data_IF_487378753921
#
_entry.id   IF_487378753921
#
_cell.length_a   1.000
_cell.length_b   1.000
_cell.length_c   1.000
_cell.angle_alpha   90.00
_cell.angle_beta   90.00
_cell.angle_gamma   90.00
#
_symmetry.space_group_name_H-M   'P 1'
#
loop_
_entity.id
_entity.type
_entity.pdbx_description
1 polymer ?
#
# COMPACT_ATOMS: atom_id res chain seq x y z
N UNK A 1 15.60 22.01 9.38
CA UNK A 1 15.59 20.86 8.15
C UNK A 1 14.84 21.05 7.48
N UNK A 2 15.57 20.57 6.06
CA UNK A 2 15.01 20.50 4.58
C UNK A 2 14.22 19.88 4.10
N UNK A 3 13.17 20.22 3.92
CA UNK A 3 11.70 19.59 2.91
C UNK A 3 12.23 19.39 2.04
N UNK A 4 13.57 19.39 1.42
CA UNK A 4 13.66 19.34 -0.18
C UNK A 4 14.46 17.69 0.12
N UNK A 5 14.85 17.05 0.67
CA UNK A 5 15.30 15.82 1.08
C UNK A 5 14.18 14.67 1.76
N UNK A 6 13.16 15.04 2.38
CA UNK A 6 12.00 14.37 3.01
C UNK A 6 11.10 13.92 1.62
N UNK A 7 10.70 15.14 1.50
CA UNK A 7 9.91 15.17 0.21
C UNK A 7 10.20 14.15 -0.89
N UNK A 8 11.78 13.60 -1.48
CA UNK A 8 11.82 12.97 -2.82
C UNK A 8 12.14 11.20 -1.96
N UNK A 9 12.09 11.09 -0.97
CA UNK A 9 12.59 9.74 -0.17
C UNK A 9 11.22 9.51 0.18
N UNK A 10 9.59 10.09 0.34
CA UNK A 10 8.91 9.97 0.73
C UNK A 10 8.00 9.06 -0.81
N UNK A 11 8.04 9.72 -1.59
CA UNK A 11 7.72 9.35 -3.09
C UNK A 11 8.60 8.68 -3.29
N UNK A 12 9.95 8.45 -4.03
CA UNK A 12 10.46 6.87 -3.97
C UNK A 12 10.87 5.92 -3.28
N UNK A 13 10.30 6.04 -1.69
CA UNK A 13 9.84 4.45 -1.57
C UNK A 13 9.15 3.82 -1.44
N UNK A 14 7.96 4.09 -1.49
CA UNK A 14 7.01 3.65 -2.22
C UNK A 14 6.98 3.11 -3.71
N UNK A 15 7.95 3.44 -4.35
CA UNK A 15 7.96 3.15 -5.91
C UNK A 15 8.78 1.68 -5.41
N UNK A 16 9.95 1.84 -4.98
CA UNK A 16 10.71 0.76 -4.55
C UNK A 16 10.27 -0.55 -4.20
N UNK A 17 9.38 0.16 -2.98
CA UNK A 17 9.08 -1.06 -2.34
C UNK A 17 8.01 -2.32 -3.33
N UNK A 18 7.36 -1.49 -4.17
CA UNK A 18 6.04 -2.24 -4.99
C UNK A 18 7.27 -2.79 -5.94
N UNK A 19 8.18 -2.56 -6.53
CA UNK A 19 8.96 -2.83 -7.81
C UNK A 19 9.92 -4.10 -6.62
N UNK A 20 10.39 -3.79 -5.84
CA UNK A 20 10.84 -5.05 -4.81
C UNK A 20 9.92 -6.51 -4.78
N UNK A 21 8.82 -6.05 -4.42
CA UNK A 21 7.68 -6.80 -4.03
C UNK A 21 7.48 -7.67 -5.71
N UNK A 22 7.66 -6.80 -6.83
CA UNK A 22 7.38 -7.39 -8.02
C UNK A 22 8.78 -8.56 -8.68
N UNK A 23 9.70 -7.93 -8.35
CA UNK A 23 10.93 -8.57 -8.38
C UNK A 23 10.98 -9.89 -7.42
N UNK A 24 10.86 -10.10 -5.97
CA UNK A 24 10.52 -11.22 -5.34
C UNK A 24 9.51 -12.27 -6.46
N UNK A 25 8.53 -11.90 -6.34
CA UNK A 25 7.38 -12.74 -7.11
C UNK A 25 7.73 -12.91 -8.66
N UNK A 26 8.75 -12.52 -9.04
CA UNK A 26 8.58 -12.11 -10.81
C UNK A 26 7.76 -13.26 -11.38
N UNK A 27 7.94 -14.73 -10.94
CA UNK A 27 7.39 -15.76 -11.62
C UNK A 27 5.65 -15.71 -11.22
N UNK A 28 5.33 -14.86 -10.80
CA UNK A 28 3.68 -14.67 -10.32
C UNK A 28 3.54 -13.65 -11.25
N UNK A 29 3.92 -12.57 -10.56
CA UNK A 29 3.98 -11.43 -11.72
C UNK A 29 4.04 -11.25 -13.58
N UNK A 30 5.28 -12.29 -13.77
CA UNK A 30 4.59 -12.73 -15.59
C UNK A 30 3.77 -13.27 -15.81
N UNK A 31 3.43 -14.60 -14.91
CA UNK A 31 2.01 -14.88 -15.62
C UNK A 31 0.70 -13.87 -15.43
N UNK A 32 0.77 -12.47 -14.84
CA UNK A 32 -0.73 -11.80 -14.94
C UNK A 32 -0.11 -10.59 -15.50
N UNK A 33 1.15 -9.92 -15.53
CA UNK A 33 1.55 -9.02 -16.41
C UNK A 33 0.78 -9.34 -18.46
N UNK A 34 0.96 -10.53 -18.48
CA UNK A 34 0.02 -10.81 -19.75
C UNK A 34 -1.53 -10.09 -20.13
N UNK A 35 -1.62 -9.64 -21.09
CA UNK A 35 -2.86 -8.94 -21.24
C UNK A 35 -4.01 -10.18 -21.63
N UNK A 36 -5.06 -10.43 -21.12
CA UNK A 36 -6.33 -11.05 -20.70
C UNK A 36 -6.39 -11.88 -22.62
N UNK A 37 -6.13 -10.91 -23.24
CA UNK A 37 -6.03 -11.35 -25.57
C UNK A 37 -5.14 -12.23 -25.73
N UNK A 38 -3.76 -12.12 -24.66
CA UNK A 38 -2.79 -12.74 -25.29
C UNK A 38 -2.80 -14.14 -24.61
N UNK A 39 -2.90 -14.23 -23.26
CA UNK A 39 -3.14 -15.53 -22.83
C UNK A 39 -4.01 -16.09 -23.54
N UNK A 40 -5.74 -15.36 -23.54
CA UNK A 40 -6.79 -16.54 -24.05
C UNK A 40 -5.98 -16.53 -25.73
N UNK A 41 -5.70 -16.28 -26.31
CA UNK A 41 -4.96 -15.96 -28.15
C UNK A 41 -5.20 -17.48 -28.80
N UNK A 42 -6.18 -17.67 -29.72
CA UNK A 42 -6.07 -18.71 -30.35
C UNK A 42 -7.19 -19.79 -29.24
N UNK A 43 -7.70 -19.50 -28.47
CA UNK A 43 -9.30 -20.54 -27.75
C UNK A 43 -10.34 -19.98 -28.74
N UNK A 44 -10.83 -20.91 -28.95
CA UNK A 44 -12.10 -20.42 -29.42
C UNK A 44 -13.38 -19.90 -29.16
N UNK A 45 -14.22 -18.81 -29.40
CA UNK A 45 -15.48 -18.15 -29.54
C UNK A 45 -16.29 -18.31 -28.32
N UNK A 46 -16.02 -19.98 -28.46
CA UNK A 46 -17.38 -20.59 -27.87
C UNK A 46 -16.93 -20.42 -26.21
N UNK A 47 -17.88 -20.92 -25.14
CA UNK A 47 -18.04 -20.83 -24.09
C UNK A 47 -16.26 -20.71 -23.36
N UNK A 48 -15.27 -21.57 -23.84
CA UNK A 48 -13.82 -21.78 -23.77
C UNK A 48 -13.14 -20.38 -23.32
N UNK A 49 -13.42 -19.31 -24.47
CA UNK A 49 -12.77 -18.11 -24.48
C UNK A 49 -13.23 -17.50 -23.06
N UNK A 50 -14.15 -16.77 -23.19
CA UNK A 50 -15.03 -16.39 -21.38
C UNK A 50 -14.58 -16.70 -20.51
N UNK A 51 -14.75 -18.39 -20.50
CA UNK A 51 -13.65 -19.03 -19.17
C UNK A 51 -12.54 -18.69 -18.83
N UNK A 52 -11.78 -18.50 -20.18
CA UNK A 52 -9.83 -18.18 -19.86
C UNK A 52 -10.15 -16.94 -19.32
N UNK A 53 -10.34 -15.80 -20.00
CA UNK A 53 -10.71 -14.57 -19.92
C UNK A 53 -10.72 -14.31 -18.25
N UNK A 54 -11.54 -14.76 -18.16
CA UNK A 54 -12.37 -15.03 -16.37
C UNK A 54 -12.09 -15.49 -15.77
N UNK A 55 -10.83 -16.63 -15.97
CA UNK A 55 -10.06 -17.59 -14.76
C UNK A 55 -8.40 -16.32 -14.98
N UNK A 56 -8.18 -15.43 -16.01
CA UNK A 56 -7.35 -15.04 -15.97
C UNK A 56 -7.44 -13.78 -14.94
N UNK A 57 -8.36 -12.75 -15.28
CA UNK A 57 -8.82 -11.87 -14.64
C UNK A 57 -9.19 -12.34 -12.78
N UNK A 58 -9.66 -13.26 -12.68
CA UNK A 58 -9.75 -13.87 -10.75
C UNK A 58 -7.92 -14.12 -10.31
N UNK A 59 -7.15 -14.51 -11.42
CA UNK A 59 -6.06 -14.45 -11.18
C UNK A 59 -4.94 -13.62 -10.56
N UNK A 60 -5.32 -12.63 -11.71
CA UNK A 60 -5.09 -10.81 -12.11
C UNK A 60 -5.05 -10.02 -10.52
N UNK A 61 -6.67 -10.30 -10.48
CA UNK A 61 -7.19 -9.51 -9.37
C UNK A 61 -6.52 -10.48 -7.55
N UNK A 62 -6.17 -11.67 -7.67
CA UNK A 62 -5.88 -12.03 -6.75
C UNK A 62 -4.15 -11.77 -6.35
N UNK A 63 -3.65 -11.60 -7.29
CA UNK A 63 -1.83 -11.49 -7.33
C UNK A 63 -1.58 -9.77 -6.70
N UNK A 64 -3.24 -8.80 -7.37
CA UNK A 64 -3.30 -7.50 -7.24
C UNK A 64 -3.36 -7.50 -5.57
N UNK A 65 -4.86 -8.58 -5.35
CA UNK A 65 -4.61 -8.34 -3.60
C UNK A 65 -3.69 -8.81 -2.77
N UNK A 66 -3.18 -9.91 -3.14
CA UNK A 66 -2.25 -10.30 -2.23
C UNK A 66 -0.73 -9.46 -2.12
N UNK A 67 -0.61 -8.48 -3.49
CA UNK A 67 0.57 -7.21 -3.58
C UNK A 67 -0.13 -6.66 -2.82
N UNK A 68 -1.22 -5.97 -2.71
CA UNK A 68 -1.53 -4.82 -2.16
C UNK A 68 -1.54 -5.07 -0.66
N UNK A 69 -1.96 -6.44 -0.23
CA UNK A 69 -1.97 -6.86 1.22
C UNK A 69 -0.51 -6.84 2.07
N UNK A 70 0.23 -7.53 1.20
CA UNK A 70 2.41 -7.68 1.55
C UNK A 70 2.08 -6.14 1.53
N UNK A 71 2.08 -4.84 0.30
CA UNK A 71 2.93 -4.00 0.72
C UNK A 71 1.71 -3.12 1.97
N UNK A 72 1.17 -3.78 2.31
CA UNK A 72 0.27 -2.94 3.68
C UNK A 72 0.82 -3.19 4.61
N UNK A 73 1.45 -4.51 5.07
CA UNK A 73 2.02 -5.22 6.02
C UNK A 73 3.33 -4.78 5.86
N UNK A 74 3.98 -4.97 4.93
CA UNK A 74 5.75 -4.15 5.00
C UNK A 74 5.58 -2.00 5.23
N UNK A 75 4.37 -1.56 4.95
CA UNK A 75 4.16 -0.12 5.20
C UNK A 75 4.49 -0.10 6.70
N UNK A 76 3.34 -1.17 7.23
CA UNK A 76 3.17 -0.62 8.44
C UNK A 76 4.31 -1.33 9.40
N UNK A 77 4.77 -2.48 9.44
CA UNK A 77 6.36 -3.06 9.91
C UNK A 77 7.42 -1.79 9.86
N UNK A 78 7.57 -0.99 8.13
CA UNK A 78 8.73 -0.09 8.45
C UNK A 78 8.56 1.12 9.26
N UNK A 79 6.83 1.74 9.48
CA UNK A 79 6.73 2.46 10.46
C UNK A 79 7.19 2.20 11.77
N UNK A 80 6.49 1.15 12.14
CA UNK A 80 7.10 0.58 13.55
C UNK A 80 8.62 0.82 13.59
N UNK A 81 9.44 0.17 13.06
CA UNK A 81 11.03 -0.20 13.08
C UNK A 81 11.69 1.14 13.26
N UNK A 82 10.98 2.31 11.99
CA UNK A 82 11.29 2.87 11.68
C UNK A 82 11.17 4.18 13.23
N UNK A 83 9.97 4.08 13.92
CA UNK A 83 9.08 5.19 14.94
C UNK A 83 10.21 4.55 16.17
N UNK A 84 10.41 3.18 16.37
CA UNK A 84 11.68 2.38 16.88
C UNK A 84 13.20 2.77 17.16
N UNK A 85 13.54 3.51 16.14
CA UNK A 85 15.15 3.76 15.80
C UNK A 85 15.19 5.18 16.18
N UNK A 86 13.64 6.16 15.96
CA UNK A 86 14.00 7.32 16.00
C UNK A 86 14.17 7.87 17.80
N UNK A 87 13.24 6.93 18.27
CA UNK A 87 13.44 6.78 20.05
C UNK A 87 14.17 6.14 20.06
N UNK A 88 15.13 5.58 19.56
CA UNK A 88 16.59 4.78 20.60
C UNK A 88 17.71 6.13 20.09
N UNK A 89 17.92 6.22 18.77
CA UNK A 89 19.02 7.06 18.01
C UNK A 89 17.69 8.54 17.28
N UNK A 90 18.37 9.72 18.05
CA UNK A 90 17.33 10.86 17.47
C UNK A 90 18.05 11.19 16.23
N UNK A 91 19.29 11.23 16.25
CA UNK A 91 19.96 11.10 15.21
C UNK A 91 19.54 10.71 13.49
N UNK A 92 18.81 9.77 13.58
CA UNK A 92 18.19 8.51 12.43
C UNK A 92 16.80 9.46 11.93
N UNK A 93 16.39 10.64 12.60
CA UNK A 93 15.04 11.74 12.48
C UNK A 93 14.69 12.01 10.90
N UNK A 94 16.15 12.28 10.22
CA UNK A 94 15.90 12.94 9.02
C UNK A 94 15.41 11.81 7.96
N UNK A 95 16.08 10.45 8.09
CA UNK A 95 15.34 9.53 7.15
C UNK A 95 14.54 8.52 7.48
N UNK A 96 14.26 8.51 8.72
CA UNK A 96 13.04 8.15 9.22
C UNK A 96 12.04 8.82 9.04
N UNK A 97 11.97 9.86 9.04
CA UNK A 97 10.59 10.55 9.24
C UNK A 97 10.32 10.56 7.38
N UNK A 98 11.12 10.63 6.20
CA UNK A 98 10.46 10.77 4.80
C UNK A 98 10.02 9.21 4.76
N UNK A 99 10.92 8.34 5.02
CA UNK A 99 10.22 6.81 5.13
C UNK A 99 8.88 6.20 5.74
N UNK A 100 8.48 7.33 7.08
CA UNK A 100 7.28 6.91 7.39
C UNK A 100 6.49 7.52 6.85
N UNK A 101 6.70 8.83 6.03
CA UNK A 101 5.73 9.54 5.13
C UNK A 101 5.34 8.83 4.20
N UNK A 102 6.44 8.27 3.57
CA UNK A 102 6.08 7.53 2.11
C UNK A 102 5.30 6.51 2.56
N UNK A 103 5.67 5.37 3.56
CA UNK A 103 4.91 4.30 4.40
C UNK A 103 3.39 4.77 3.97
N UNK A 104 3.42 5.64 5.43
CA UNK A 104 1.94 5.87 4.69
C UNK A 104 1.40 6.50 3.70
N UNK A 105 1.76 7.50 3.08
CA UNK A 105 1.55 7.58 1.86
C UNK A 105 0.57 6.34 0.60
N UNK A 106 1.90 5.54 1.06
CA UNK A 106 1.47 3.93 0.50
C UNK A 106 0.15 3.27 0.72
N UNK A 107 0.20 3.28 1.94
CA UNK A 107 -0.91 2.68 3.22
C UNK A 107 -2.43 3.51 2.47
N UNK A 108 -2.10 4.64 2.46
CA UNK A 108 -3.13 5.48 1.99
C UNK A 108 -3.71 5.41 0.62
N UNK A 109 -2.71 5.09 -0.51
CA UNK A 109 -2.95 4.81 -1.68
C UNK A 109 -3.75 3.39 -2.11
N UNK A 110 -3.12 2.62 -1.22
CA UNK A 110 -3.75 1.21 -1.46
C UNK A 110 -5.31 1.12 -1.06
N UNK A 111 -5.44 1.55 0.04
CA UNK A 111 -6.58 1.69 1.01
C UNK A 111 -7.90 2.76 -0.20
N UNK A 112 -7.64 3.74 -0.76
CA UNK A 112 -7.96 4.37 -1.56
C UNK A 112 -8.84 3.64 -3.06
N UNK A 113 -7.43 3.37 -3.20
CA UNK A 113 -7.72 2.33 -4.72
C UNK A 113 -8.93 1.07 -4.69
N UNK A 114 -8.69 0.54 -3.36
CA UNK A 114 -9.25 -0.68 -3.24
C UNK A 114 -10.68 -0.62 -1.97
N UNK A 115 -10.99 0.63 -1.83
CA UNK A 115 -12.12 1.20 -1.08
C UNK A 115 -13.27 0.49 -1.57
N UNK A 116 -13.80 0.49 -2.72
CA UNK A 116 -15.24 0.39 -3.05
C UNK A 116 -15.09 -1.57 -3.58
N UNK A 117 -14.00 -2.06 -3.17
CA UNK A 117 -13.44 -3.83 -3.43
C UNK A 117 -13.36 -4.34 -1.87
N UNK A 118 -12.94 -3.68 -1.07
CA UNK A 118 -12.63 -3.90 0.47
C UNK A 118 -13.86 -4.37 1.26
N UNK A 119 -13.64 -5.39 1.96
CA UNK A 119 -14.73 -6.21 2.97
C UNK A 119 -15.60 -4.57 3.95
N UNK A 120 -17.14 -4.80 4.10
CA UNK A 120 -17.11 -3.77 5.59
C UNK A 120 -16.07 -4.05 6.40
N UNK A 121 -15.85 -4.65 7.22
CA UNK A 121 -15.52 -4.76 8.30
C UNK A 121 -14.31 -3.87 8.24
N UNK A 122 -13.24 -3.93 7.23
CA UNK A 122 -12.19 -3.90 6.98
C UNK A 122 -12.53 -2.26 7.15
N UNK A 123 -13.82 -1.32 6.04
CA UNK A 123 -13.88 -0.13 6.08
C UNK A 123 -14.27 0.42 7.14
N UNK A 124 -15.03 -0.37 7.83
CA UNK A 124 -14.98 0.57 9.35
C UNK A 124 -13.81 0.22 10.67
N UNK A 125 -13.00 -0.98 10.28
CA UNK A 125 -11.54 -0.57 10.71
C UNK A 125 -10.93 0.71 10.74
N UNK A 126 -10.83 0.65 9.03
CA UNK A 126 -9.99 2.27 8.91
C UNK A 126 -10.71 3.23 8.98
N UNK A 127 -12.04 3.41 9.29
CA UNK A 127 -12.89 4.41 9.65
C UNK A 127 -12.84 4.63 11.14
N UNK A 128 -12.81 3.80 11.73
CA UNK A 128 -12.14 3.57 13.24
C UNK A 128 -11.21 4.18 13.37
N UNK A 129 -9.92 3.95 12.83
CA UNK A 129 -8.45 4.14 12.70
C UNK A 129 -8.59 5.83 12.86
N UNK A 130 -9.05 6.39 11.31
CA UNK A 130 -9.15 7.31 11.08
C UNK A 130 -10.14 8.28 12.23
N UNK A 131 -10.80 7.88 12.73
CA UNK A 131 -12.01 8.87 14.05
C UNK A 131 -11.06 8.87 14.86
N UNK A 132 -10.15 7.77 15.70
CA UNK A 132 -9.42 7.88 16.55
C UNK A 132 -8.43 8.86 16.76
N UNK A 133 -7.90 8.97 15.54
CA UNK A 133 -6.27 9.94 14.95
C UNK A 133 -7.25 11.19 15.37
N UNK A 134 -7.94 11.58 14.49
CA UNK A 134 -8.69 13.01 14.57
C UNK A 134 -9.08 13.55 16.03
N UNK A 135 -9.23 12.44 17.00
CA UNK A 135 -10.11 12.72 18.30
C UNK A 135 -8.61 13.36 18.81
N UNK A 136 -7.64 11.87 18.51
CA UNK A 136 -6.07 12.42 19.59
C UNK A 136 -6.00 13.66 19.28
N UNK A 137 -5.68 14.17 18.23
CA UNK A 137 -5.34 15.57 16.85
C UNK A 137 -6.60 16.34 17.45
N UNK A 138 -7.92 16.28 17.88
CA UNK A 138 -8.36 17.43 18.17
C UNK A 138 -8.04 17.28 19.48
N UNK A 139 -8.02 16.87 20.58
CA UNK A 139 -7.54 17.06 22.02
C UNK A 139 -5.97 17.09 22.29
N UNK A 140 -5.14 16.77 21.72
CA UNK A 140 -3.71 17.53 21.63
C UNK A 140 -4.04 19.28 20.99
N UNK A 141 -4.70 19.61 20.18
CA UNK A 141 -4.85 21.18 19.74
C UNK A 141 -5.57 21.56 20.63
N UNK A 142 -6.51 21.59 21.44
CA UNK A 142 -7.30 21.57 22.68
C UNK A 142 -6.24 21.99 23.81
N UNK A 143 -5.59 21.05 24.22
CA UNK A 143 -4.46 21.30 24.96
C UNK A 143 -3.40 22.24 25.08
N UNK A 144 -3.03 22.22 23.73
CA UNK A 144 -1.91 23.47 23.21
C UNK A 144 -2.67 24.65 23.04
N UNK A 145 -3.70 25.17 22.71
CA UNK A 145 -4.36 26.09 23.20
C UNK A 145 -4.62 26.09 24.59
N UNK A 146 -3.88 26.48 25.60
CA UNK A 146 -4.20 26.87 26.82
C UNK A 146 -5.21 27.77 26.89
N UNK A 147 -5.93 27.27 27.62
CA UNK A 147 -7.30 28.21 27.80
C UNK A 147 -6.41 28.55 29.90
#
# INVERSE_FOLDING_TARGET
MNAAIIAPIAVIYPYFQSKAYDYIHDDEYKEVYMSSYEKCKGINRDDGYDKCIKDHEDKVQKYYNKKDTMLILISALSILLFTYMVYRDPSTLNGATGMNIGSMVMIIFIIIKNWFVMKDYLRLFVLGIALAILFYASIKVMQNKKI
#
